data_IF_195448790079
#
_entry.id   IF_195448790079
#
_cell.length_a   1.000
_cell.length_b   1.000
_cell.length_c   1.000
_cell.angle_alpha   90.00
_cell.angle_beta   90.00
_cell.angle_gamma   90.00
#
_symmetry.space_group_name_H-M   'P 1'
#
loop_
_entity.id
_entity.type
_entity.pdbx_description
1 polymer ?
#
# COMPACT_ATOMS: atom_id res chain seq x y z
N UNK A 1 -1.25 1.93 28.58
CA UNK A 1 0.27 1.64 27.21
C UNK A 1 0.54 0.76 27.59
N UNK A 2 0.95 -0.25 27.45
CA UNK A 2 2.00 -1.18 27.68
C UNK A 2 3.45 -0.71 26.94
N UNK A 3 4.05 -1.02 27.77
CA UNK A 3 5.92 -0.52 26.76
C UNK A 3 5.99 -1.30 25.75
N UNK A 4 6.43 -0.38 24.92
CA UNK A 4 6.82 -0.64 23.38
C UNK A 4 8.14 -1.49 23.48
N UNK A 5 8.41 -2.45 22.95
CA UNK A 5 9.71 -3.16 23.21
C UNK A 5 10.63 -1.98 22.16
N UNK A 6 11.92 -2.50 22.19
CA UNK A 6 12.89 -1.67 21.51
C UNK A 6 12.75 -1.84 20.06
N UNK A 7 12.56 -3.09 19.48
CA UNK A 7 12.59 -3.09 18.22
C UNK A 7 11.27 -2.44 17.42
N UNK A 8 10.05 -2.07 18.36
CA UNK A 8 8.74 -1.31 17.77
C UNK A 8 9.49 0.45 18.14
N UNK A 9 10.31 0.66 19.16
CA UNK A 9 10.28 1.95 19.69
C UNK A 9 11.49 2.64 17.96
N UNK A 10 12.33 1.60 17.67
CA UNK A 10 12.60 2.40 16.64
C UNK A 10 12.41 2.91 15.10
N UNK A 11 11.37 1.37 15.15
CA UNK A 11 10.13 1.52 13.91
C UNK A 11 9.27 2.78 14.17
N UNK A 12 8.88 3.25 15.15
CA UNK A 12 8.09 4.35 15.40
C UNK A 12 8.97 5.47 15.30
N UNK A 13 9.85 5.63 15.61
CA UNK A 13 11.31 6.73 15.58
C UNK A 13 11.48 7.06 14.18
N UNK A 14 11.90 6.02 13.18
CA UNK A 14 12.14 5.92 11.74
C UNK A 14 11.25 6.77 11.61
N UNK A 15 9.57 5.79 11.63
CA UNK A 15 8.23 6.38 11.02
C UNK A 15 7.72 8.08 11.55
N UNK A 16 8.39 8.48 12.63
CA UNK A 16 8.43 9.75 12.84
C UNK A 16 9.10 10.61 12.34
N UNK A 17 10.61 10.09 12.22
CA UNK A 17 10.97 11.30 11.31
C UNK A 17 11.14 11.34 10.03
N UNK A 18 10.56 10.49 9.40
CA UNK A 18 9.84 10.77 7.88
C UNK A 18 9.71 11.91 7.41
N UNK A 19 10.30 12.82 6.50
CA UNK A 19 10.11 14.44 6.60
C UNK A 19 8.77 14.16 5.66
N UNK A 20 8.39 13.23 4.83
CA UNK A 20 6.95 13.10 4.35
C UNK A 20 5.78 13.45 5.37
N UNK A 21 5.90 12.80 6.53
CA UNK A 21 5.13 13.51 7.33
C UNK A 21 4.40 15.13 7.63
N UNK A 22 5.38 15.95 7.02
CA UNK A 22 5.11 17.13 6.39
C UNK A 22 4.01 17.68 5.55
N UNK A 23 4.00 16.45 4.70
CA UNK A 23 3.41 16.77 3.70
C UNK A 23 1.91 16.01 3.27
N UNK A 24 1.27 15.09 4.54
CA UNK A 24 0.35 14.46 4.93
C UNK A 24 -0.39 15.29 5.46
N UNK A 25 -1.65 15.71 5.08
CA UNK A 25 -2.98 16.18 5.59
C UNK A 25 -3.28 15.29 6.82
N UNK A 26 -3.56 16.17 7.94
CA UNK A 26 -4.22 15.73 8.96
C UNK A 26 -5.26 15.76 9.66
N UNK A 27 -6.45 15.16 9.50
CA UNK A 27 -7.84 15.27 10.52
C UNK A 27 -7.52 15.67 11.76
N UNK A 28 -8.33 16.33 12.40
CA UNK A 28 -8.23 16.89 13.77
C UNK A 28 -8.49 15.80 14.69
N UNK A 29 -8.30 14.65 14.54
CA UNK A 29 -9.15 13.91 15.35
C UNK A 29 -7.79 12.76 14.70
N UNK A 30 -6.99 12.70 14.03
CA UNK A 30 -5.62 11.77 13.65
C UNK A 30 -5.03 11.44 15.10
N UNK A 31 -4.92 10.16 15.00
CA UNK A 31 -4.26 9.03 15.72
C UNK A 31 -5.26 9.37 17.46
N UNK A 32 -6.45 9.77 17.12
CA UNK A 32 -7.28 9.70 18.11
C UNK A 32 -7.92 7.92 18.80
N UNK A 33 -7.73 7.82 19.85
CA UNK A 33 -7.94 6.36 20.06
C UNK A 33 -9.54 6.64 20.80
N UNK A 34 -10.75 6.16 20.22
CA UNK A 34 -12.24 5.99 20.66
C UNK A 34 -12.42 4.63 21.10
N UNK A 35 -12.31 3.97 22.14
CA UNK A 35 -12.96 3.18 22.42
C UNK A 35 -11.90 2.04 21.90
N UNK A 36 -12.53 1.03 20.78
CA UNK A 36 -12.03 -0.09 19.91
C UNK A 36 -11.24 0.83 18.45
N UNK A 37 -11.42 1.66 18.46
CA UNK A 37 -10.87 2.16 16.69
C UNK A 37 -10.44 3.67 17.33
N UNK A 38 -9.33 3.94 16.06
CA UNK A 38 -8.50 5.10 15.91
C UNK A 38 -8.82 5.73 14.63
N UNK A 39 -8.55 7.01 14.04
CA UNK A 39 -8.54 7.13 13.65
C UNK A 39 -7.25 7.48 12.39
N UNK A 40 -7.27 7.71 11.53
CA UNK A 40 -5.94 7.35 10.79
C UNK A 40 -6.02 8.84 10.08
N UNK A 41 -4.94 9.04 9.51
CA UNK A 41 -4.79 10.67 9.27
C UNK A 41 -6.15 11.79 8.28
N UNK A 42 -6.71 10.59 7.65
CA UNK A 42 -7.27 11.53 6.58
C UNK A 42 -8.83 11.00 6.68
N UNK A 43 -9.45 10.80 8.24
CA UNK A 43 -11.03 10.40 9.15
C UNK A 43 -11.19 8.89 8.76
N UNK A 44 -10.08 8.68 8.08
CA UNK A 44 -10.61 6.65 8.32
C UNK A 44 -10.22 6.07 9.51
N UNK A 45 -11.47 5.48 9.70
CA UNK A 45 -11.61 4.92 11.23
C UNK A 45 -11.21 3.47 11.31
N UNK A 46 -10.51 2.76 11.72
CA UNK A 46 -9.66 1.24 12.25
C UNK A 46 -10.32 1.06 13.54
N UNK A 47 -10.03 -0.58 13.29
CA UNK A 47 -10.31 -1.43 14.36
C UNK A 47 -8.40 -0.93 15.33
N UNK A 48 -8.23 -0.50 16.65
CA UNK A 48 -7.26 -0.24 17.29
C UNK A 48 -6.39 -1.68 16.91
N UNK A 49 -6.65 -3.06 17.18
CA UNK A 49 -5.86 -3.84 17.22
C UNK A 49 -5.84 -4.83 16.09
N UNK A 50 -6.65 -4.49 14.90
CA UNK A 50 -6.83 -4.75 13.70
C UNK A 50 -5.32 -5.11 12.89
N UNK A 51 -4.33 -4.44 13.08
CA UNK A 51 -3.31 -4.43 12.18
C UNK A 51 -1.85 -4.02 13.37
N UNK A 52 -0.92 -5.34 13.22
CA UNK A 52 0.40 -5.85 14.12
C UNK A 52 0.19 -5.41 15.53
N UNK A 53 -1.46 -5.46 16.08
CA UNK A 53 -1.56 -4.92 17.76
C UNK A 53 -0.87 -3.99 18.53
N UNK A 54 -0.09 -4.18 19.02
CA UNK A 54 -0.38 -2.61 20.40
C UNK A 54 1.06 -1.84 19.73
N UNK A 55 2.34 -2.52 19.00
CA UNK A 55 3.66 -1.76 17.91
C UNK A 55 2.77 -0.63 17.66
N UNK A 56 1.90 -1.23 15.81
CA UNK A 56 1.28 -0.10 15.52
C UNK A 56 0.37 0.88 16.18
N UNK A 57 0.04 -0.13 16.46
CA UNK A 57 -1.32 0.98 17.39
C UNK A 57 -0.62 2.39 17.98
N UNK A 58 0.39 1.87 18.86
CA UNK A 58 1.19 3.37 19.41
C UNK A 58 1.70 4.32 17.96
N UNK A 59 2.24 3.39 17.16
CA UNK A 59 2.59 3.93 15.92
C UNK A 59 2.25 5.06 15.41
N UNK A 60 0.35 4.80 14.99
CA UNK A 60 -0.60 5.64 15.07
C UNK A 60 -1.27 6.56 15.89
N UNK A 61 -0.97 6.30 17.09
CA UNK A 61 -1.57 7.54 17.99
C UNK A 61 -0.21 8.54 17.74
N UNK A 62 0.88 8.22 18.04
CA UNK A 62 2.60 9.23 18.21
C UNK A 62 2.47 9.65 16.86
N UNK A 63 1.93 8.95 15.83
CA UNK A 63 2.30 9.92 13.80
C UNK A 63 0.83 10.10 13.90
N UNK A 64 0.09 10.42 14.53
CA UNK A 64 -1.49 11.30 14.01
C UNK A 64 -1.70 10.63 13.00
N UNK A 65 -1.98 8.85 12.85
CA UNK A 65 -2.88 7.99 11.88
C UNK A 65 -1.99 7.44 10.58
N UNK A 66 -0.42 7.96 11.10
CA UNK A 66 0.21 7.60 9.71
C UNK A 66 1.61 6.50 9.82
N UNK A 67 1.34 5.52 8.71
CA UNK A 67 2.18 4.22 9.40
C UNK A 67 3.41 4.24 8.49
N UNK A 68 3.17 4.41 7.12
CA UNK A 68 3.87 4.58 6.09
C UNK A 68 3.82 5.68 5.27
N UNK A 69 4.82 6.92 5.77
CA UNK A 69 4.44 8.07 5.42
C UNK A 69 5.24 8.48 3.65
N UNK A 70 5.79 7.53 3.01
CA UNK A 70 6.30 7.71 1.76
C UNK A 70 5.26 7.26 1.24
N UNK A 71 4.72 6.25 1.39
CA UNK A 71 3.83 5.48 0.42
C UNK A 71 2.19 6.58 0.69
N UNK A 72 1.89 6.69 2.15
CA UNK A 72 0.86 7.47 2.61
C UNK A 72 0.82 9.05 1.28
N UNK A 73 1.39 9.74 1.55
CA UNK A 73 2.38 11.04 0.55
C UNK A 73 1.94 10.86 -0.79
N UNK A 74 2.41 9.41 -1.43
CA UNK A 74 2.50 9.40 -2.79
C UNK A 74 1.10 9.03 -2.86
N UNK A 75 0.22 7.84 -2.10
CA UNK A 75 -0.92 7.63 -2.78
C UNK A 75 -1.76 8.97 -2.78
N UNK A 76 -1.70 9.75 -1.28
CA UNK A 76 -3.10 10.79 -1.95
C UNK A 76 -2.59 11.86 -2.75
N UNK A 77 -1.32 11.81 -3.38
CA UNK A 77 -1.01 12.67 -4.68
C UNK A 77 -1.85 11.69 -5.80
N UNK A 78 -1.70 10.76 -5.92
CA UNK A 78 -2.11 10.06 -6.85
C UNK A 78 -4.05 9.71 -6.66
N UNK A 79 -4.39 9.60 -5.84
CA UNK A 79 -5.68 9.31 -5.90
C UNK A 79 -6.66 10.75 -5.69
N UNK A 80 -5.95 11.86 -5.74
CA UNK A 80 -6.35 13.08 -6.58
C UNK A 80 -6.85 13.36 -8.06
N UNK A 81 -5.69 12.62 -8.67
CA UNK A 81 -5.80 12.38 -9.93
C UNK A 81 -6.86 11.68 -10.85
N UNK A 82 -7.10 10.33 -10.06
CA UNK A 82 -8.41 9.51 -10.54
C UNK A 82 -9.82 10.36 -10.53
N UNK A 83 -10.18 9.47 -11.57
CA UNK A 83 -11.50 10.12 -12.05
C UNK A 83 -12.50 9.76 -10.21
N UNK A 84 -13.86 10.12 -10.19
CA UNK A 84 -14.78 9.66 -9.29
C UNK A 84 -15.18 8.08 -9.59
N UNK A 85 -15.32 7.47 -10.45
CA UNK A 85 -15.69 6.15 -10.59
C UNK A 85 -14.40 5.38 -11.12
N UNK A 86 -13.46 5.25 -9.91
CA UNK A 86 -12.08 4.98 -10.61
C UNK A 86 -12.44 3.26 -9.78
N UNK A 87 -11.34 2.50 -10.15
CA UNK A 87 -11.92 0.98 -9.88
C UNK A 87 -9.90 0.78 -9.41
N UNK A 88 -9.94 0.10 -8.61
CA UNK A 88 -8.82 0.03 -7.62
C UNK A 88 -8.74 -1.87 -6.72
N UNK A 89 -7.80 -2.42 -7.14
CA UNK A 89 -7.06 -4.10 -6.88
C UNK A 89 -6.34 -4.01 -6.27
N UNK A 90 -6.24 -3.84 -4.55
CA UNK A 90 -5.77 -4.26 -3.23
C UNK A 90 -5.20 -5.74 -3.30
N UNK A 91 -3.95 -5.72 -3.54
CA UNK A 91 -3.36 -7.10 -3.21
C UNK A 91 -2.81 -7.38 -1.65
N UNK A 92 -2.76 -8.28 -0.90
CA UNK A 92 -2.10 -8.27 0.25
C UNK A 92 -3.04 -6.78 1.40
N UNK A 93 -4.30 -7.00 1.12
CA UNK A 93 -5.15 -5.74 1.83
C UNK A 93 -5.14 -5.80 3.07
N UNK A 94 -4.84 -6.65 3.99
CA UNK A 94 -4.83 -7.11 5.07
C UNK A 94 -5.93 -6.42 5.37
N UNK A 95 -6.15 -5.09 6.51
CA UNK A 95 -6.97 -4.15 6.82
C UNK A 95 -7.14 -3.30 5.88
N UNK A 96 -7.29 -3.30 4.75
CA UNK A 96 -8.43 -2.25 3.66
C UNK A 96 -7.89 -0.93 3.57
N UNK A 97 -6.87 -0.39 4.59
CA UNK A 97 -6.62 0.71 4.45
C UNK A 97 -6.28 1.61 3.38
N UNK A 98 -5.88 1.36 2.16
CA UNK A 98 -5.56 1.74 1.22
C UNK A 98 -6.88 1.82 0.19
N UNK A 99 -7.65 1.12 -0.12
CA UNK A 99 -8.69 0.92 -0.33
C UNK A 99 -9.84 2.08 0.24
N UNK A 100 -9.92 2.35 1.50
CA UNK A 100 -10.34 2.99 2.64
C UNK A 100 -10.18 4.48 2.34
N UNK A 101 -9.06 4.40 2.23
CA UNK A 101 -8.36 6.04 1.75
C UNK A 101 -8.68 6.56 0.17
N UNK A 102 -8.98 5.70 -0.60
CA UNK A 102 -9.45 5.79 -1.89
C UNK A 102 -10.85 6.26 -1.58
N UNK A 103 -11.16 5.34 -1.33
CA UNK A 103 -13.38 5.81 -0.98
C UNK A 103 -13.40 7.00 -0.12
N UNK A 104 -12.72 7.64 0.80
CA UNK A 104 -13.01 8.42 1.73
C UNK A 104 -13.36 9.84 0.73
N UNK A 105 -11.91 9.72 -0.45
CA UNK A 105 -11.72 10.85 -1.13
C UNK A 105 -12.66 10.42 -2.64
N UNK A 106 -12.85 9.32 -3.02
CA UNK A 106 -13.46 8.78 -4.33
C UNK A 106 -14.39 7.95 -3.89
N UNK A 107 -16.06 8.47 -2.90
CA UNK A 107 -16.94 7.48 -3.14
C UNK A 107 -17.57 6.83 -3.79
N UNK A 108 -17.12 6.93 -5.08
CA UNK A 108 -18.15 5.93 -5.92
C UNK A 108 -16.96 4.79 -6.66
N UNK A 109 -15.67 5.05 -6.01
CA UNK A 109 -14.89 3.82 -6.55
C UNK A 109 -15.32 2.37 -6.21
N UNK A 110 -14.63 1.42 -6.92
CA UNK A 110 -15.13 0.07 -6.52
C UNK A 110 -13.77 -0.30 -6.40
N UNK A 111 -13.45 -1.17 -4.87
CA UNK A 111 -12.28 -1.71 -4.34
C UNK A 111 -12.34 -3.05 -4.16
N UNK A 112 -11.52 -4.17 -4.68
CA UNK A 112 -11.31 -5.17 -4.94
C UNK A 112 -10.39 -5.54 -4.01
N UNK A 113 -10.56 -6.09 -2.97
CA UNK A 113 -9.58 -6.34 -2.13
C UNK A 113 -9.03 -8.11 -1.92
N UNK A 114 -7.62 -8.18 -1.69
CA UNK A 114 -7.63 -9.69 -2.07
C UNK A 114 -6.62 -10.33 -0.91
N UNK A 115 -6.67 -11.14 -0.03
CA UNK A 115 -6.04 -11.20 1.49
C UNK A 115 -6.33 -12.55 1.85
N UNK A 116 -5.13 -13.64 1.72
CA UNK A 116 -5.13 -14.98 2.23
C UNK A 116 -5.43 -15.17 3.45
N UNK A 117 -5.35 -13.96 4.32
CA UNK A 117 -5.32 -14.63 5.94
C UNK A 117 -6.72 -14.61 6.02
N UNK A 118 -7.86 -15.51 6.64
CA UNK A 118 -9.13 -15.15 7.46
C UNK A 118 -9.29 -14.29 8.51
N UNK A 119 -8.22 -13.96 9.08
CA UNK A 119 -7.88 -12.69 10.37
C UNK A 119 -8.00 -11.62 9.76
N UNK A 120 -7.02 -11.19 8.88
CA UNK A 120 -6.80 -10.12 8.41
C UNK A 120 -8.44 -9.59 7.28
N UNK A 121 -8.79 -10.17 6.91
CA UNK A 121 -10.11 -10.21 6.16
C UNK A 121 -11.22 -10.02 6.64
N UNK A 122 -11.34 -10.09 8.06
CA UNK A 122 -12.16 -9.82 9.05
C UNK A 122 -11.77 -8.65 9.27
N UNK A 123 -10.53 -8.71 9.97
CA UNK A 123 -10.42 -7.23 9.94
C UNK A 123 -10.50 -5.90 9.05
N UNK A 124 -10.15 -6.02 8.08
CA UNK A 124 -10.68 -5.44 6.85
C UNK A 124 -12.76 -5.12 6.54
N UNK A 125 -13.49 -6.66 6.72
CA UNK A 125 -14.16 -6.13 6.76
C UNK A 125 -15.20 -5.34 7.73
N UNK A 126 -14.54 -5.46 9.10
CA UNK A 126 -15.02 -4.64 10.01
C UNK A 126 -14.24 -3.11 10.05
N UNK A 127 -13.46 -2.48 9.33
CA UNK A 127 -13.11 -1.45 8.78
C UNK A 127 -13.92 -0.82 8.01
N UNK A 128 -14.13 -1.67 7.49
CA UNK A 128 -15.26 -1.10 6.09
C UNK A 128 -16.94 -0.48 6.38
N UNK A 129 -16.98 -1.34 7.31
CA UNK A 129 -18.48 -1.26 8.36
C UNK A 129 -18.48 -0.29 8.95
N UNK A 130 -16.87 -0.03 9.45
CA UNK A 130 -16.95 1.01 10.63
C UNK A 130 -16.91 2.52 9.96
N UNK A 131 -16.45 2.75 8.46
CA UNK A 131 -16.49 3.48 7.43
C UNK A 131 -18.16 3.65 6.82
N UNK A 132 -18.82 2.60 7.28
CA UNK A 132 -19.79 2.87 5.89
C UNK A 132 -19.79 2.86 4.51
N UNK A 133 -18.16 2.12 4.35
CA UNK A 133 -17.82 1.90 2.77
C UNK A 133 -17.63 0.39 2.19
N UNK A 134 -18.35 0.45 1.16
CA UNK A 134 -18.33 -1.29 0.30
C UNK A 134 -17.34 -1.61 -0.15
N UNK A 135 -16.96 -2.70 0.22
CA UNK A 135 -15.73 -3.82 -0.78
C UNK A 135 -15.55 -4.80 -1.29
N UNK A 136 -15.02 -5.38 -2.15
CA UNK A 136 -15.57 -7.01 -2.76
C UNK A 136 -14.27 -7.75 -2.06
N UNK A 137 -14.49 -8.45 -1.81
CA UNK A 137 -13.37 -9.01 -0.48
C UNK A 137 -13.16 -10.66 -0.99
N UNK A 138 -11.85 -11.56 -1.59
CA UNK A 138 -11.67 -12.47 -2.28
C UNK A 138 -10.69 -13.05 -1.08
N UNK A 139 -10.88 -14.19 -0.96
CA UNK A 139 -9.74 -14.96 -0.10
C UNK A 139 -8.99 -15.78 -0.85
N UNK A 140 -7.85 -15.34 -0.93
CA UNK A 140 -6.90 -16.06 -2.04
C UNK A 140 -5.61 -15.47 -1.92
N UNK A 141 -4.54 -16.19 -2.35
CA UNK A 141 -2.85 -15.27 -2.53
C UNK A 141 -2.80 -15.08 -4.10
N UNK A 142 -1.89 -14.88 -3.90
CA UNK A 142 -1.24 -14.32 -5.35
C UNK A 142 -0.14 -14.62 -6.00
N UNK A 143 0.07 -15.09 -7.16
CA UNK A 143 1.03 -16.33 -8.06
C UNK A 143 1.27 -15.53 -9.24
N UNK A 144 2.17 -15.97 -10.50
CA UNK A 144 1.84 -15.91 -11.59
C UNK A 144 0.96 -16.34 -12.23
N UNK A 145 0.23 -17.64 -11.91
CA UNK A 145 -0.10 -18.40 -12.33
C UNK A 145 -1.81 -18.82 -11.30
N UNK A 146 -3.04 -19.02 -11.52
CA UNK A 146 -3.95 -19.27 -10.88
C UNK A 146 -3.74 -20.68 -10.30
N UNK A 147 -4.07 -21.01 -9.14
CA UNK A 147 -4.33 -22.35 -8.06
C UNK A 147 -5.55 -22.75 -7.59
N UNK A 148 -5.95 -23.84 -7.58
CA UNK A 148 -7.72 -24.06 -6.83
C UNK A 148 -7.45 -24.18 -5.21
N UNK A 149 -6.41 -24.79 -4.68
CA UNK A 149 -6.28 -25.42 -3.49
C UNK A 149 -4.44 -25.61 -2.82
N UNK A 150 -4.31 -24.53 -2.55
CA UNK A 150 -5.63 -23.28 -1.58
C UNK A 150 -5.49 -22.21 -2.98
N UNK A 151 -6.62 -21.38 -2.65
CA UNK A 151 -7.28 -20.63 -3.72
C UNK A 151 -5.61 -19.50 -4.60
N UNK A 152 -5.17 -19.56 -5.01
CA UNK A 152 -4.27 -18.90 -5.56
C UNK A 152 -4.55 -18.00 -6.98
N UNK A 153 -4.69 -16.76 -6.91
CA UNK A 153 -4.78 -15.99 -8.09
C UNK A 153 -3.66 -15.44 -9.09
N UNK A 154 -3.97 -15.32 -10.50
CA UNK A 154 -3.07 -13.94 -10.65
C UNK A 154 -3.81 -13.15 -11.33
N UNK A 155 -3.25 -11.80 -11.40
CA UNK A 155 -3.80 -10.31 -11.68
C UNK A 155 -5.22 -10.53 -12.73
N UNK A 156 -4.19 -11.10 -13.93
CA UNK A 156 -5.07 -11.00 -14.91
C UNK A 156 -6.33 -12.39 -14.93
N UNK A 157 -6.11 -13.49 -14.30
CA UNK A 157 -7.55 -14.22 -13.80
C UNK A 157 -8.28 -13.33 -13.42
N UNK A 158 -7.86 -13.09 -11.74
CA UNK A 158 -9.46 -11.98 -11.34
C UNK A 158 -9.60 -11.45 -12.19
N UNK A 159 -9.01 -10.47 -12.64
CA UNK A 159 -9.68 -9.30 -13.49
C UNK A 159 -10.70 -10.05 -14.66
N UNK A 160 -10.27 -10.83 -15.07
CA UNK A 160 -11.21 -11.42 -15.90
C UNK A 160 -12.47 -12.64 -15.02
N UNK A 161 -12.19 -13.16 -13.95
CA UNK A 161 -13.28 -13.72 -13.35
C UNK A 161 -14.28 -12.36 -12.55
N UNK A 162 -13.84 -11.31 -12.67
CA UNK A 162 -14.44 -9.83 -12.54
C UNK A 162 -15.11 -9.11 -13.08
N UNK A 163 -14.98 -9.55 -14.44
CA UNK A 163 -15.13 -8.31 -15.57
C UNK A 163 -14.35 -7.07 -15.42
N UNK A 164 -13.20 -7.34 -14.95
CA UNK A 164 -12.72 -5.71 -14.99
C UNK A 164 -11.62 -5.67 -16.57
N UNK A 165 -11.85 -4.73 -17.14
CA UNK A 165 -11.49 -4.56 -18.31
C UNK A 165 -10.05 -3.27 -17.81
N UNK A 166 -10.36 -2.44 -17.12
CA UNK A 166 -9.07 -1.85 -16.72
C UNK A 166 -9.18 -0.95 -14.99
N UNK A 167 -8.09 -1.13 -14.72
CA UNK A 167 -7.42 -0.46 -12.94
C UNK A 167 -7.05 0.81 -13.23
N UNK A 168 -7.66 1.82 -12.32
CA UNK A 168 -6.83 2.52 -12.30
C UNK A 168 -6.15 2.80 -11.22
N UNK A 169 -5.76 1.86 -10.57
CA UNK A 169 -4.51 1.55 -9.68
C UNK A 169 -4.70 -0.23 -9.54
N UNK A 170 -3.38 -0.51 -9.35
CA UNK A 170 -3.19 -1.83 -8.79
C UNK A 170 -1.96 -1.50 -7.27
N UNK A 171 -2.29 -2.28 -6.59
CA UNK A 171 -1.79 -1.86 -5.41
C UNK A 171 -1.39 -3.13 -4.78
N UNK A 172 0.14 -3.36 -4.33
CA UNK A 172 0.65 -4.57 -3.44
C UNK A 172 1.39 -4.48 -2.56
N UNK A 173 1.31 -5.15 -2.05
CA UNK A 173 1.85 -5.53 0.19
C UNK A 173 1.78 -7.15 -0.49
N UNK A 174 2.50 -7.93 -0.73
CA UNK A 174 2.33 -9.16 -0.97
C UNK A 174 3.22 -10.14 -0.50
N UNK A 175 4.31 -9.81 0.44
CA UNK A 175 5.32 -10.52 1.19
C UNK A 175 6.41 -11.07 0.42
N UNK A 176 6.43 -10.76 -0.44
CA UNK A 176 7.79 -11.18 -1.15
C UNK A 176 7.19 -12.10 -2.90
N UNK A 177 5.58 -11.99 -2.77
CA UNK A 177 5.27 -12.30 -4.36
C UNK A 177 5.54 -11.36 -5.12
N UNK A 178 5.82 -10.02 -5.02
CA UNK A 178 5.49 -8.99 -5.94
C UNK A 178 6.20 -9.27 -7.55
N UNK A 179 7.16 -9.86 -7.56
CA UNK A 179 7.85 -10.50 -9.35
C UNK A 179 6.78 -10.96 -9.81
N UNK A 180 6.35 -12.43 -8.76
CA UNK A 180 5.33 -13.17 -8.98
C UNK A 180 4.19 -12.80 -9.83
N UNK A 181 3.42 -11.64 -9.12
CA UNK A 181 2.31 -10.58 -9.22
C UNK A 181 2.57 -10.07 -10.22
N UNK A 182 3.36 -9.40 -10.77
CA UNK A 182 3.49 -8.33 -12.34
C UNK A 182 3.64 -9.58 -13.11
N UNK A 183 3.99 -10.94 -13.25
CA UNK A 183 4.31 -12.00 -14.10
C UNK A 183 2.88 -12.40 -14.35
N UNK A 184 1.90 -12.21 -13.27
CA UNK A 184 0.59 -12.94 -13.68
C UNK A 184 -0.22 -11.82 -13.79
N UNK A 185 -0.01 -10.51 -13.97
CA UNK A 185 -0.81 -9.22 -14.67
C UNK A 185 -0.30 -8.86 -15.94
N UNK A 186 0.49 -10.07 -16.53
CA UNK A 186 1.21 -9.13 -18.17
C UNK A 186 0.21 -8.97 -19.23
N UNK A 187 -0.93 -9.50 -19.01
CA UNK A 187 -1.58 -9.58 -20.35
C UNK A 187 -2.34 -7.99 -19.75
N UNK A 188 -2.67 -7.79 -18.53
CA UNK A 188 -3.19 -6.17 -18.12
C UNK A 188 -2.14 -5.20 -18.77
N UNK A 189 -0.99 -5.60 -17.75
CA UNK A 189 -0.03 -4.44 -17.77
C UNK A 189 0.90 -4.26 -18.93
N UNK A 190 0.58 -5.50 -19.71
CA UNK A 190 1.37 -4.97 -21.42
C UNK A 190 0.27 -3.97 -22.10
N UNK A 191 -0.94 -4.09 -21.75
CA UNK A 191 -1.71 -3.47 -22.82
C UNK A 191 -2.02 -1.82 -22.22
N UNK A 192 -1.83 -1.58 -21.09
CA UNK A 192 -1.33 -0.44 -20.59
C UNK A 192 -2.88 -0.05 -19.88
N UNK A 193 -3.60 -1.12 -19.21
CA UNK A 193 -4.65 -1.51 -18.71
C UNK A 193 -4.48 -1.16 -17.02
N UNK A 194 -4.12 -0.54 -16.62
CA UNK A 194 -3.51 -0.02 -14.94
C UNK A 194 -2.89 1.18 -15.12
N UNK A 195 -3.62 2.37 -14.89
CA UNK A 195 -3.12 3.54 -14.73
C UNK A 195 -1.43 3.91 -14.09
N UNK A 196 -2.28 3.37 -12.83
CA UNK A 196 -1.01 3.27 -11.92
C UNK A 196 -0.55 2.45 -11.14
N UNK A 197 0.97 1.80 -10.58
CA UNK A 197 1.07 0.70 -9.72
C UNK A 197 2.09 1.09 -8.42
N UNK A 198 1.40 0.64 -7.33
CA UNK A 198 2.32 0.64 -6.11
C UNK A 198 2.59 -0.68 -5.69
N UNK A 199 3.86 -0.71 -5.23
CA UNK A 199 4.16 -1.90 -4.87
C UNK A 199 4.93 -1.71 -3.43
N UNK A 200 5.10 -2.43 -2.41
CA UNK A 200 6.05 -2.67 -1.39
C UNK A 200 6.48 -3.95 -1.88
N UNK A 201 7.93 -3.67 -1.65
CA UNK A 201 8.95 -4.48 -1.82
C UNK A 201 9.25 -5.11 -0.36
N UNK A 202 9.63 -6.15 -0.60
CA UNK A 202 10.42 -6.73 0.59
C UNK A 202 11.91 -7.22 0.57
N UNK A 203 12.75 -6.75 -0.62
CA UNK A 203 14.00 -7.04 -0.17
C UNK A 203 14.78 -6.15 -1.80
N UNK A 204 16.10 -6.06 -1.29
CA UNK A 204 16.67 -5.20 -2.24
C UNK A 204 16.61 -5.45 -4.07
N UNK A 205 16.64 -6.66 -3.82
CA UNK A 205 16.80 -7.72 -5.49
C UNK A 205 15.31 -7.12 -5.93
N UNK A 206 14.31 -8.01 -4.77
CA UNK A 206 13.23 -7.66 -5.66
C UNK A 206 12.27 -6.51 -6.16
N UNK A 207 12.96 -5.42 -5.50
CA UNK A 207 12.85 -3.90 -5.43
C UNK A 207 13.38 -3.48 -7.14
N UNK A 208 14.57 -4.25 -7.15
CA UNK A 208 15.11 -3.93 -8.61
C UNK A 208 14.55 -5.15 -9.61
N UNK A 209 14.50 -6.02 -8.96
CA UNK A 209 13.45 -7.27 -10.21
C UNK A 209 11.93 -6.25 -10.90
N UNK A 210 11.74 -6.24 -10.02
CA UNK A 210 10.26 -5.72 -10.02
C UNK A 210 10.11 -3.72 -10.57
N UNK A 211 11.20 -2.96 -10.69
CA UNK A 211 11.12 -1.74 -11.72
C UNK A 211 11.87 -2.37 -12.69
N UNK A 212 12.84 -3.01 -13.44
CA UNK A 212 13.00 -3.55 -14.94
C UNK A 212 11.93 -4.15 -15.08
N UNK A 213 11.09 -4.79 -14.41
CA UNK A 213 9.73 -5.24 -15.08
C UNK A 213 8.71 -4.47 -15.44
N UNK A 214 8.30 -3.35 -14.31
CA UNK A 214 7.61 -2.72 -14.68
C UNK A 214 7.50 -1.34 -15.79
N UNK A 215 9.32 -1.90 -16.23
CA UNK A 215 9.58 -0.49 -17.31
C UNK A 215 9.34 -1.35 -18.19
N UNK A 216 9.86 -2.98 -18.53
CA UNK A 216 9.55 -3.29 -19.77
C UNK A 216 7.64 -3.81 -20.23
N UNK A 217 7.20 -3.41 -19.36
CA UNK A 217 5.70 -3.13 -19.57
C UNK A 217 5.45 -1.79 -19.94
N UNK A 218 6.46 -0.71 -20.08
CA UNK A 218 6.02 0.58 -21.00
C UNK A 218 5.89 1.23 -19.53
N UNK A 219 6.20 1.01 -17.94
CA UNK A 219 5.62 1.72 -16.91
C UNK A 219 7.00 2.56 -16.82
N UNK A 220 6.68 4.20 -16.27
CA UNK A 220 7.05 4.96 -15.63
C UNK A 220 7.46 5.12 -14.65
N UNK A 221 8.70 5.41 -13.47
CA UNK A 221 8.96 4.90 -12.68
C UNK A 221 8.70 6.86 -11.93
N UNK A 222 7.63 6.87 -11.26
CA UNK A 222 7.37 7.94 -10.81
C UNK A 222 8.57 8.26 -9.28
N UNK A 223 8.57 7.56 -8.23
CA UNK A 223 8.98 7.50 -7.10
C UNK A 223 9.37 6.40 -6.80
N UNK A 224 10.34 5.81 -5.89
CA UNK A 224 11.17 4.57 -5.64
C UNK A 224 11.71 4.80 -4.47
N UNK A 225 11.72 3.95 -3.40
CA UNK A 225 12.84 3.65 -2.25
C UNK A 225 12.89 2.29 -1.63
N UNK A 226 14.13 2.21 -2.02
CA UNK A 226 14.51 0.95 -1.46
C UNK A 226 13.97 0.46 -0.18
N UNK A 227 14.37 -0.76 0.33
CA UNK A 227 14.14 -0.72 2.24
C UNK A 227 15.49 -0.19 3.01
N UNK A 228 16.59 0.42 2.45
CA UNK A 228 17.58 1.23 2.79
C UNK A 228 16.78 2.61 3.16
N UNK A 229 16.41 3.13 2.05
CA UNK A 229 15.85 4.34 1.62
C UNK A 229 14.47 4.83 2.59
N UNK A 230 13.90 3.83 2.32
CA UNK A 230 12.07 3.73 2.99
C UNK A 230 12.23 4.16 4.80
N UNK A 231 11.41 4.80 5.26
CA UNK A 231 11.27 5.45 7.02
C UNK A 231 10.45 4.04 7.26
N UNK A 232 9.47 3.41 6.36
CA UNK A 232 9.08 1.92 6.68
C UNK A 232 9.82 1.00 6.59
N UNK A 233 9.23 0.14 6.92
CA UNK A 233 10.13 -1.30 6.70
C UNK A 233 10.17 -2.19 5.55
N UNK A 234 9.45 -1.81 4.71
CA UNK A 234 9.46 -2.08 3.42
C UNK A 234 9.76 -1.24 2.07
N UNK A 235 10.47 -1.72 0.94
CA UNK A 235 10.68 -0.82 -0.11
C UNK A 235 9.42 0.11 -0.60
N UNK A 236 9.13 1.00 -1.39
CA UNK A 236 8.34 1.35 -2.24
C UNK A 236 8.16 1.66 -3.88
N UNK A 237 7.47 1.22 -4.45
CA UNK A 237 7.94 1.86 -6.08
C UNK A 237 6.60 2.38 -6.34
N UNK A 238 6.04 3.31 -6.82
CA UNK A 238 4.54 4.50 -7.83
C UNK A 238 5.31 4.24 -8.65
N UNK A 239 4.41 3.57 -9.92
CA UNK A 239 4.81 3.70 -11.26
C UNK A 239 3.47 4.25 -12.30
N UNK A 240 3.34 4.54 -13.63
CA UNK A 240 2.58 4.80 -13.97
C UNK A 240 2.51 4.50 -15.42
N UNK A 241 1.57 3.68 -16.12
CA UNK A 241 1.60 3.26 -17.88
C UNK A 241 2.14 4.88 -18.69
N UNK A 242 2.77 4.60 -19.02
CA UNK A 242 3.14 5.89 -20.47
C UNK A 242 2.30 6.62 -20.52
N UNK A 243 1.47 6.07 -21.14
CA UNK A 243 0.01 6.71 -21.32
C UNK A 243 -0.10 7.87 -20.65
N UNK A 244 -0.50 7.72 -19.43
CA UNK A 244 -0.49 8.57 -18.89
C UNK A 244 0.50 10.04 -18.49
N UNK A 245 -0.64 11.11 -18.88
CA UNK A 245 0.26 12.42 -18.82
C UNK A 245 0.93 12.87 -17.84
N UNK A 246 0.21 13.10 -16.75
CA UNK A 246 0.97 13.66 -15.24
C UNK A 246 0.37 12.56 -14.33
N UNK A 247 1.27 12.29 -13.62
CA UNK A 247 2.21 13.71 -12.94
C UNK A 247 3.38 13.11 -13.40
N UNK A 248 4.68 13.78 -14.03
CA UNK A 248 6.02 13.07 -14.14
C UNK A 248 6.55 12.62 -13.08
N UNK A 249 6.41 13.32 -11.72
CA UNK A 249 7.18 12.60 -11.32
C UNK A 249 6.24 12.65 -9.48
N UNK A 250 6.37 12.11 -8.75
CA UNK A 250 6.05 11.96 -6.99
C UNK A 250 7.19 12.23 -6.35
N UNK A 251 7.23 12.97 -5.68
CA UNK A 251 7.66 13.59 -4.38
C UNK A 251 7.92 12.66 -3.22
N UNK A 252 9.14 11.88 -2.63
CA UNK A 252 8.86 11.26 -1.32
C UNK A 252 10.06 11.26 -0.80
N UNK A 253 10.64 11.53 0.12
CA UNK A 253 12.03 11.42 1.04
C UNK A 253 12.81 9.91 1.03
N UNK A 254 13.75 10.40 1.06
CA UNK A 254 14.47 9.16 1.04
C UNK A 254 15.46 9.31 2.34
N UNK A 255 16.11 8.07 2.71
CA UNK A 255 17.22 7.89 4.13
C UNK A 255 17.99 8.16 3.49
N UNK A 256 19.05 9.07 3.90
CA UNK A 256 20.27 9.12 3.35
C UNK A 256 20.91 8.03 3.98
N UNK A 257 21.67 7.12 2.54
CA UNK A 257 22.40 5.89 2.96
C UNK A 257 23.96 6.43 4.28
N UNK A 258 24.08 5.69 5.51
CA UNK A 258 24.68 5.85 6.63
C UNK A 258 25.69 5.60 5.95
N UNK A 259 26.77 6.76 5.23
CA UNK A 259 28.21 6.54 5.34
C UNK A 259 28.79 5.51 6.24
N UNK A 260 29.29 4.43 5.48
CA UNK A 260 30.39 3.33 7.11
C UNK A 260 31.22 4.25 7.29
N UNK A 261 31.12 4.27 9.03
CA UNK A 261 32.52 4.79 9.55
C UNK A 261 33.26 3.81 9.32
N UNK A 262 34.14 4.54 8.34
CA UNK A 262 35.51 3.36 8.14
C UNK A 262 36.03 3.67 9.39
N UNK A 263 36.34 2.56 10.38
CA UNK A 263 37.17 2.40 11.05
C UNK A 263 38.43 2.28 10.83
N UNK A 264 39.30 3.46 10.81
CA UNK A 264 40.58 3.34 10.93
C UNK A 264 40.89 2.77 12.40
N UNK A 265 41.79 1.44 12.22
CA UNK A 265 42.38 0.86 13.51
C UNK A 265 43.22 -0.43 13.06
#
# INVERSE_FOLDING_TARGET
MGKVDSYWRDRIDDVISSPDNAHIPRHPSAGQLKGYTITMHNDVRVCANGYYGAGILNMLIENKGVHEPQEERAFEEIIRLLPDQCVMLELGAYWGFYSLSLLQQRPKATCFLVEPETQNLISGRINFRLNGRKGIFTQASVDRSPKDNPRTISVDSFCREHNIDHLHMLHSDIQGYELAMLEGASNLLTKGNADFVFISTHSTKLHIDCIEKLKSFGYVILADADMKETFSYDGLIVAKHHSIENPQAVEISKKKAQQGSGGNG
#
